data_IF_815214581016
#
_entry.id   IF_815214581016
#
_cell.length_a   1.000
_cell.length_b   1.000
_cell.length_c   1.000
_cell.angle_alpha   90.00
_cell.angle_beta   90.00
_cell.angle_gamma   90.00
#
_symmetry.space_group_name_H-M   'P 1'
#
loop_
_entity.id
_entity.type
_entity.pdbx_description
1 polymer ?
#
# COMPACT_ATOMS: atom_id res chain seq x y z
N UNK A 1 1.47 -14.11 46.85
CA UNK A 1 2.23 -13.33 46.23
C UNK A 1 2.05 -13.67 45.35
N UNK A 2 1.77 -12.75 44.06
CA UNK A 2 1.31 -13.19 42.64
C UNK A 2 2.10 -12.35 41.69
N UNK A 3 3.15 -12.97 41.02
CA UNK A 3 4.47 -12.45 40.22
C UNK A 3 3.18 -11.75 39.04
N UNK A 4 3.45 -10.55 38.63
CA UNK A 4 2.97 -9.67 37.68
C UNK A 4 3.45 -9.96 36.37
N UNK A 5 2.93 -10.92 35.85
CA UNK A 5 3.20 -11.17 34.23
C UNK A 5 3.74 -9.92 33.47
N UNK A 6 5.19 -9.22 33.77
CA UNK A 6 5.35 -8.26 32.13
C UNK A 6 5.34 -9.06 31.11
N UNK A 7 3.95 -8.59 30.59
CA UNK A 7 4.59 -8.85 28.70
C UNK A 7 5.32 -8.34 28.54
N UNK A 8 6.56 -8.46 27.97
CA UNK A 8 7.68 -7.79 27.53
C UNK A 8 6.95 -7.53 25.91
N UNK A 9 6.54 -6.69 25.91
CA UNK A 9 6.21 -6.10 24.46
C UNK A 9 7.81 -5.96 23.95
N UNK A 10 7.99 -6.86 22.71
CA UNK A 10 8.58 -6.85 21.67
C UNK A 10 8.56 -5.61 20.75
N UNK A 11 9.41 -4.77 20.52
CA UNK A 11 9.38 -3.43 20.60
C UNK A 11 9.58 -3.34 19.30
N UNK A 12 9.53 -4.82 18.46
CA UNK A 12 9.93 -4.93 16.84
C UNK A 12 8.50 -5.31 16.16
N UNK A 13 7.21 -5.60 16.93
CA UNK A 13 5.95 -5.95 16.83
C UNK A 13 5.36 -4.70 15.91
N UNK A 14 5.13 -5.16 14.83
CA UNK A 14 4.20 -4.59 13.57
C UNK A 14 2.74 -4.37 14.31
N UNK A 15 2.55 -3.02 14.85
CA UNK A 15 0.71 -2.80 14.81
C UNK A 15 -0.38 -2.54 13.34
N UNK A 16 -1.21 -2.73 13.07
CA UNK A 16 -2.28 -2.56 12.37
C UNK A 16 -2.03 -1.41 12.07
N UNK A 17 -2.56 -0.45 12.91
CA UNK A 17 -2.30 1.20 12.76
C UNK A 17 -0.97 1.52 12.32
N UNK A 18 0.15 0.94 11.88
CA UNK A 18 1.50 1.24 11.25
C UNK A 18 1.48 0.57 9.93
N UNK A 19 0.56 -0.10 9.83
CA UNK A 19 0.49 -0.89 8.17
C UNK A 19 -0.45 0.05 7.49
N UNK A 20 -1.77 0.53 8.04
CA UNK A 20 -2.74 1.98 7.44
C UNK A 20 -2.08 2.87 7.18
N UNK A 21 -1.34 3.71 8.26
CA UNK A 21 -0.48 4.39 8.36
C UNK A 21 0.10 4.68 6.74
N UNK A 22 1.02 3.32 6.74
CA UNK A 22 2.06 3.31 5.70
C UNK A 22 1.54 2.89 4.83
N UNK A 23 0.17 2.41 4.27
CA UNK A 23 -0.34 2.16 3.20
C UNK A 23 -1.26 3.89 2.50
N UNK A 24 -1.50 4.31 4.07
CA UNK A 24 -2.35 5.95 3.79
C UNK A 24 -0.99 6.37 2.93
N UNK A 25 0.10 6.53 3.41
CA UNK A 25 0.81 7.48 2.59
C UNK A 25 1.59 6.65 1.34
N UNK A 26 1.70 5.67 1.43
CA UNK A 26 2.29 4.96 -0.16
C UNK A 26 0.64 5.55 -1.04
N UNK A 27 -0.09 5.55 -0.86
CA UNK A 27 -1.37 5.75 -1.89
C UNK A 27 -1.31 7.73 -1.63
N UNK A 28 -1.30 7.84 -0.94
CA UNK A 28 -1.40 9.71 -0.97
C UNK A 28 -0.56 10.11 -1.73
N UNK A 29 0.86 9.43 -1.68
CA UNK A 29 2.73 9.58 -2.66
C UNK A 29 1.95 9.53 -3.74
N UNK A 30 1.27 8.18 -4.25
CA UNK A 30 1.21 7.97 -5.71
C UNK A 30 0.16 8.78 -6.54
N UNK A 31 -1.02 9.33 -5.80
CA UNK A 31 -2.09 10.51 -6.00
C UNK A 31 -1.68 11.16 -6.42
N UNK A 32 -0.66 11.72 -5.63
CA UNK A 32 0.11 13.29 -6.00
C UNK A 32 0.85 13.08 -7.24
N UNK A 33 1.26 12.08 -7.61
CA UNK A 33 2.50 12.07 -8.63
C UNK A 33 1.55 12.00 -9.98
N UNK A 34 0.13 11.33 -9.71
CA UNK A 34 -0.78 11.36 -10.78
C UNK A 34 -1.77 12.38 -11.08
N UNK A 35 -1.07 14.19 -10.16
CA UNK A 35 -2.27 14.75 -9.93
C UNK A 35 -3.68 14.60 -9.39
N UNK A 36 -3.84 13.85 -8.78
CA UNK A 36 -4.92 13.07 -8.28
C UNK A 36 -5.67 13.84 -7.15
N UNK A 37 -6.53 13.98 -6.34
CA UNK A 37 -6.48 14.25 -5.16
C UNK A 37 -7.46 13.33 -4.39
N UNK A 38 -7.14 12.60 -2.90
CA UNK A 38 -7.87 11.47 -2.63
C UNK A 38 -7.38 12.33 -0.86
N UNK A 39 -8.51 12.25 -0.39
CA UNK A 39 -8.20 12.65 1.30
C UNK A 39 -8.51 11.18 1.98
N UNK A 40 -8.00 10.52 2.48
CA UNK A 40 -8.49 9.28 3.03
C UNK A 40 -9.68 9.83 4.46
N UNK A 41 -10.46 8.92 4.47
CA UNK A 41 -11.73 9.24 5.62
C UNK A 41 -11.11 9.17 6.92
N UNK A 42 -11.36 10.43 7.66
CA UNK A 42 -10.48 10.92 8.71
C UNK A 42 -11.02 9.51 10.34
N UNK A 43 -10.76 8.91 9.91
CA UNK A 43 -10.98 7.29 10.61
C UNK A 43 -9.83 7.25 11.99
N UNK A 44 -10.01 7.93 13.01
CA UNK A 44 -9.94 8.05 14.07
C UNK A 44 -8.89 9.21 14.78
N UNK A 45 -8.67 9.11 16.31
CA UNK A 45 -8.38 10.26 16.68
C UNK A 45 -6.96 10.27 16.50
N UNK A 46 -5.93 9.85 16.19
CA UNK A 46 -4.70 9.53 15.99
C UNK A 46 -4.42 10.72 14.34
N UNK A 47 -5.30 10.65 13.63
CA UNK A 47 -5.56 10.96 12.82
C UNK A 47 -5.20 12.91 13.04
N UNK A 48 -6.00 12.99 13.50
CA UNK A 48 -6.31 14.49 14.20
C UNK A 48 -5.05 15.09 14.39
N UNK A 49 -4.34 14.06 15.45
CA UNK A 49 -3.35 14.49 15.97
C UNK A 49 -2.12 14.34 16.10
N UNK A 50 -1.85 13.88 15.04
CA UNK A 50 -0.16 13.78 14.46
C UNK A 50 -0.04 13.68 12.62
N UNK A 51 0.18 14.65 11.71
CA UNK A 51 0.21 14.78 10.02
C UNK A 51 1.49 14.06 10.12
N UNK A 52 2.06 13.50 11.08
CA UNK A 52 3.57 12.46 11.05
C UNK A 52 4.19 11.71 10.13
N UNK A 53 4.48 12.01 9.10
CA UNK A 53 5.18 11.27 8.04
C UNK A 53 5.23 9.61 8.34
N UNK A 54 5.04 8.57 8.03
CA UNK A 54 4.95 7.28 8.89
C UNK A 54 6.87 6.61 8.78
N UNK A 55 7.18 7.09 10.23
CA UNK A 55 8.89 7.40 10.40
C UNK A 55 9.47 6.26 8.90
N UNK A 56 9.39 5.21 8.63
CA UNK A 56 9.74 4.44 7.78
C UNK A 56 9.47 4.41 6.66
N UNK A 57 8.66 5.49 5.79
CA UNK A 57 8.02 5.42 4.45
C UNK A 57 9.24 6.19 3.78
N UNK A 58 10.32 5.64 2.79
CA UNK A 58 11.13 6.15 2.29
C UNK A 58 9.83 7.12 0.57
N UNK A 59 10.92 8.05 0.31
CA UNK A 59 10.41 8.78 -1.01
C UNK A 59 10.94 7.96 -2.06
N UNK A 60 11.70 7.30 -2.01
CA UNK A 60 12.58 6.20 -3.05
C UNK A 60 11.32 4.84 -3.27
N UNK A 61 11.18 4.76 -1.94
CA UNK A 61 9.93 3.76 -1.99
C UNK A 61 8.91 4.32 -2.85
N UNK A 62 7.74 5.28 -2.23
CA UNK A 62 6.78 5.93 -3.36
C UNK A 62 7.40 6.22 -4.58
N UNK A 63 8.29 6.57 -5.47
CA UNK A 63 8.77 6.52 -6.41
C UNK A 63 8.88 5.56 -7.36
N UNK A 64 9.29 4.28 -6.93
CA UNK A 64 9.27 2.86 -7.49
C UNK A 64 7.88 2.70 -7.33
N UNK A 65 6.81 2.75 -6.18
CA UNK A 65 5.47 2.47 -6.68
C UNK A 65 4.75 3.39 -7.71
N UNK A 66 4.79 4.98 -7.55
CA UNK A 66 4.60 5.88 -8.70
C UNK A 66 4.70 5.16 -10.29
N UNK A 67 6.38 4.53 -10.33
CA UNK A 67 6.65 4.50 -11.62
C UNK A 67 6.06 3.35 -12.23
N UNK A 68 6.07 2.02 -11.45
CA UNK A 68 4.31 1.05 -11.88
C UNK A 68 3.30 1.37 -11.90
N UNK A 69 2.87 2.43 -11.29
CA UNK A 69 1.29 2.43 -11.87
C UNK A 69 0.84 3.13 -12.89
N UNK A 70 1.88 4.13 -13.31
CA UNK A 70 2.63 4.87 -14.46
C UNK A 70 2.37 3.82 -15.88
N UNK A 71 2.98 2.83 -15.67
CA UNK A 71 3.22 1.83 -16.66
C UNK A 71 1.87 1.23 -17.58
N UNK A 72 1.99 1.33 -18.24
CA UNK A 72 1.25 2.07 -19.92
C UNK A 72 -0.13 0.35 -19.48
N UNK A 73 0.87 -0.67 -18.61
CA UNK A 73 0.38 -1.95 -19.47
C UNK A 73 -1.05 -2.43 -18.89
N UNK A 74 -1.79 -1.81 -17.70
CA UNK A 74 -3.13 -1.79 -17.64
C UNK A 74 -4.06 -0.81 -17.78
N UNK A 75 -3.46 0.40 -18.44
CA UNK A 75 -4.62 1.57 -19.35
C UNK A 75 -5.98 1.46 -19.85
N UNK A 76 -5.57 -0.15 -20.58
CA UNK A 76 -6.77 -0.53 -21.46
C UNK A 76 -7.64 -1.33 -20.81
N UNK A 77 -7.36 -1.59 -19.56
CA UNK A 77 -8.29 -2.31 -19.15
C UNK A 77 -9.47 -2.06 -17.78
N UNK A 78 -10.86 -1.89 -18.43
CA UNK A 78 -11.86 -1.18 -17.53
C UNK A 78 -12.54 -2.24 -16.58
N UNK A 79 -11.86 -2.32 -15.38
CA UNK A 79 -12.54 -3.52 -14.73
C UNK A 79 -13.31 -3.67 -14.31
N UNK A 80 -14.08 -5.12 -14.06
CA UNK A 80 -15.54 -5.35 -13.95
C UNK A 80 -16.04 -4.99 -12.67
N UNK A 81 -15.25 -4.61 -11.71
CA UNK A 81 -15.87 -3.75 -10.38
C UNK A 81 -16.36 -2.55 -10.54
N UNK A 82 -16.12 -2.17 -11.67
CA UNK A 82 -16.41 -0.13 -11.85
C UNK A 82 -17.81 -0.45 -12.40
N UNK A 83 -18.26 -1.81 -13.15
CA UNK A 83 -19.45 -1.38 -13.84
C UNK A 83 -20.49 -1.92 -12.56
N UNK A 84 -20.27 -2.42 -11.40
CA UNK A 84 -21.24 -3.07 -10.29
C UNK A 84 -21.57 -1.48 -9.37
N UNK A 85 -22.75 -1.96 -8.74
CA UNK A 85 -23.00 -0.64 -7.66
C UNK A 85 -21.76 -0.56 -6.75
N UNK A 86 -22.27 0.19 -5.99
CA UNK A 86 -20.82 -0.25 -4.44
C UNK A 86 -20.94 -1.00 -3.95
N UNK A 87 -22.05 -1.85 -3.49
CA UNK A 87 -21.80 -3.04 -2.68
C UNK A 87 -21.25 -4.33 -2.87
N UNK A 88 -21.67 -4.19 -4.35
CA UNK A 88 -21.43 -5.69 -5.34
C UNK A 88 -19.82 -5.25 -5.68
N UNK A 89 -19.59 -4.14 -5.50
CA UNK A 89 -17.93 -3.74 -6.28
C UNK A 89 -17.48 -3.88 -4.92
N UNK A 90 -17.32 -3.00 -3.48
CA UNK A 90 -16.86 -3.68 -2.71
C UNK A 90 -16.54 -5.10 -2.19
N UNK A 91 -17.61 -5.74 -1.98
CA UNK A 91 -17.47 -7.39 -2.35
C UNK A 91 -16.73 -8.09 -3.37
N UNK A 92 -16.81 -7.72 -4.76
CA UNK A 92 -16.10 -8.32 -5.49
C UNK A 92 -14.65 -7.95 -5.31
N UNK A 93 -14.32 -6.47 -5.10
CA UNK A 93 -12.91 -6.15 -4.29
C UNK A 93 -12.15 -7.05 -3.09
N UNK A 94 -12.98 -7.23 -2.01
CA UNK A 94 -12.56 -8.04 -1.13
C UNK A 94 -12.43 -9.54 -1.63
N UNK A 95 -13.37 -9.99 -2.40
CA UNK A 95 -13.11 -11.18 -2.85
C UNK A 95 -11.59 -11.04 -3.58
N UNK A 96 -11.75 -10.34 -4.70
CA UNK A 96 -10.89 -10.74 -5.29
C UNK A 96 -8.87 -10.55 -4.80
N UNK A 97 -8.98 -9.43 -3.87
CA UNK A 97 -8.00 -8.86 -3.36
C UNK A 97 -7.22 -10.34 -2.28
N UNK A 98 -8.11 -11.38 -1.77
CA UNK A 98 -8.33 -12.47 -0.86
C UNK A 98 -7.67 -13.15 -1.76
N UNK A 99 -8.09 -13.70 -2.73
CA UNK A 99 -7.84 -14.22 -4.32
C UNK A 99 -6.46 -14.13 -4.58
N UNK A 100 -6.08 -13.13 -5.15
CA UNK A 100 -4.91 -12.25 -5.29
C UNK A 100 -3.77 -13.15 -4.87
N UNK A 101 -4.29 -12.95 -3.10
CA UNK A 101 -2.82 -13.56 -2.01
C UNK A 101 -2.90 -14.96 -1.71
N UNK A 102 -3.99 -15.64 -1.81
CA UNK A 102 -3.36 -17.06 -1.33
C UNK A 102 -3.11 -18.00 -2.87
N UNK A 103 -2.49 -17.38 -3.60
CA UNK A 103 -1.82 -17.73 -4.85
C UNK A 103 -0.11 -17.35 -5.10
N UNK A 104 0.07 -16.55 -3.78
CA UNK A 104 1.48 -15.85 -4.00
C UNK A 104 2.30 -16.04 -2.50
N UNK A 105 3.66 -16.05 -3.06
CA UNK A 105 4.73 -16.71 -2.07
C UNK A 105 4.14 -15.49 -0.71
N UNK A 106 4.14 -15.61 0.94
CA UNK A 106 3.91 -14.96 1.75
C UNK A 106 5.96 -14.22 1.79
N UNK A 107 6.82 -15.00 1.65
CA UNK A 107 8.07 -14.94 2.15
C UNK A 107 8.91 -13.78 1.35
N UNK A 108 8.48 -13.63 0.12
CA UNK A 108 9.17 -12.48 -0.50
C UNK A 108 8.70 -11.08 -0.27
N UNK A 109 9.86 -10.16 0.22
CA UNK A 109 9.72 -9.00 0.09
C UNK A 109 9.35 -8.55 -1.08
N UNK A 110 9.63 -8.54 -2.26
CA UNK A 110 9.03 -8.54 -3.74
C UNK A 110 7.70 -8.60 -3.61
N UNK A 111 6.77 -9.75 -3.45
CA UNK A 111 5.71 -10.02 -3.38
C UNK A 111 4.99 -9.02 -2.86
N UNK A 112 5.86 -8.56 -1.50
CA UNK A 112 4.77 -7.48 -0.96
C UNK A 112 4.93 -5.94 -1.15
N UNK A 113 6.47 -5.92 -1.85
CA UNK A 113 5.76 -4.41 -2.46
C UNK A 113 5.11 -4.52 -4.16
N UNK A 114 5.29 -5.63 -4.72
CA UNK A 114 4.66 -5.57 -5.92
C UNK A 114 3.12 -5.87 -5.40
N UNK A 115 2.51 -5.86 -4.12
CA UNK A 115 1.13 -6.41 -3.77
C UNK A 115 0.74 -4.29 -3.43
N UNK A 116 1.60 -3.85 -2.71
CA UNK A 116 1.59 -2.52 -2.46
C UNK A 116 1.49 -1.88 -3.48
N UNK A 117 2.37 -2.15 -4.58
CA UNK A 117 2.49 -1.78 -5.94
C UNK A 117 0.65 -1.28 -6.62
N UNK A 118 0.37 -2.60 -6.53
CA UNK A 118 -1.15 -2.96 -7.42
C UNK A 118 -2.21 -2.30 -6.44
N UNK A 119 -2.09 -2.39 -5.18
CA UNK A 119 -3.10 -1.61 -4.20
C UNK A 119 -3.38 0.12 -4.36
N UNK A 120 -2.02 0.72 -4.51
CA UNK A 120 -1.59 2.04 -4.87
C UNK A 120 -2.21 2.07 -6.55
N UNK A 121 -2.20 1.45 -7.13
CA UNK A 121 -2.90 1.34 -8.90
C UNK A 121 -4.25 1.36 -8.83
N UNK A 122 -4.85 0.55 -8.03
CA UNK A 122 -6.03 -0.21 -8.34
C UNK A 122 -6.95 1.45 -7.37
N UNK A 123 -6.21 1.38 -6.24
CA UNK A 123 -6.93 3.37 -5.73
C UNK A 123 -6.96 4.23 -6.94
N UNK A 124 -5.50 4.66 -7.64
CA UNK A 124 -5.72 5.26 -8.79
C UNK A 124 -7.11 5.08 -9.40
N UNK A 125 -7.18 3.66 -10.14
CA UNK A 125 -8.19 3.39 -11.24
C UNK A 125 -9.62 3.83 -10.15
N UNK A 126 -9.87 4.02 -9.02
CA UNK A 126 -10.86 3.84 -8.58
C UNK A 126 -11.28 5.69 -8.86
N UNK A 127 -10.41 6.52 -7.86
CA UNK A 127 -10.03 7.98 -8.31
C UNK A 127 -10.67 8.31 -10.16
N UNK A 128 -10.09 7.49 -11.31
CA UNK A 128 -10.16 8.29 -12.18
C UNK A 128 -10.99 7.13 -13.13
N UNK A 129 -11.81 6.40 -12.11
CA UNK A 129 -13.42 6.37 -12.39
C UNK A 129 -14.45 7.10 -12.11
N UNK A 130 -14.04 7.82 -11.11
CA UNK A 130 -14.91 8.70 -10.06
C UNK A 130 -15.48 7.43 -8.96
N UNK A 131 -15.00 6.29 -8.89
CA UNK A 131 -15.43 5.76 -7.29
C UNK A 131 -14.47 5.82 -6.59
N UNK A 132 -14.41 7.03 -5.71
CA UNK A 132 -13.63 7.33 -4.89
C UNK A 132 -13.86 6.94 -3.53
N UNK A 133 -15.01 6.53 -3.32
CA UNK A 133 -15.93 5.82 -2.04
C UNK A 133 -15.15 4.18 -2.24
N UNK A 134 -14.64 3.64 -2.89
CA UNK A 134 -14.75 2.34 -2.50
C UNK A 134 -12.71 2.30 -2.31
N UNK A 135 -12.22 3.15 -2.24
CA UNK A 135 -10.43 3.22 -1.75
C UNK A 135 -10.69 3.07 0.20
N UNK A 136 -11.21 3.87 0.48
CA UNK A 136 -11.58 3.10 2.45
C UNK A 136 -11.14 1.59 2.18
N UNK A 137 -12.34 0.72 1.17
CA UNK A 137 -12.39 -0.91 1.66
C UNK A 137 -10.82 -1.13 0.74
N UNK A 138 -10.77 -0.95 -0.07
CA UNK A 138 -9.29 -1.23 -0.50
C UNK A 138 -8.42 -1.34 0.32
N UNK A 139 -8.07 -0.23 1.33
CA UNK A 139 -6.97 0.32 2.01
C UNK A 139 -7.27 -0.63 3.62
N UNK A 140 -8.71 -1.35 3.69
CA UNK A 140 -8.59 -1.79 4.58
C UNK A 140 -8.18 -3.14 4.49
N UNK A 141 -8.79 -4.09 3.70
CA UNK A 141 -8.43 -5.08 3.29
C UNK A 141 -6.99 -5.58 2.86
N UNK A 142 -6.13 -4.34 1.99
CA UNK A 142 -4.92 -4.36 1.51
C UNK A 142 -3.94 -4.34 3.36
N UNK A 143 -4.43 -3.35 4.07
CA UNK A 143 -4.03 -3.30 5.44
C UNK A 143 -4.35 -4.65 6.37
N UNK A 144 -5.25 -5.74 6.61
CA UNK A 144 -5.19 -6.67 6.95
C UNK A 144 -4.48 -7.42 6.25
N UNK A 145 -4.58 -7.73 5.35
CA UNK A 145 -3.44 -8.76 4.31
C UNK A 145 -1.90 -8.37 4.13
N UNK A 146 -1.63 -6.63 4.30
CA UNK A 146 -0.42 -6.69 4.87
C UNK A 146 0.33 -6.61 5.96
N UNK A 147 -0.76 -7.00 6.81
CA UNK A 147 -0.50 -7.47 8.28
C UNK A 147 -0.46 -8.64 8.48
N UNK A 148 -0.93 -9.69 7.94
CA UNK A 148 -0.98 -10.80 7.91
C UNK A 148 0.18 -11.27 7.46
N UNK A 149 0.66 -10.54 6.82
CA UNK A 149 2.29 -10.92 5.96
C UNK A 149 3.48 -10.68 6.25
N UNK A 150 3.31 -9.09 7.13
CA UNK A 150 4.26 -8.42 7.85
C UNK A 150 4.24 -8.83 9.93
N UNK A 151 5.05 -9.49 10.08
CA UNK A 151 4.79 -9.55 11.67
C UNK A 151 5.99 -8.70 12.04
N UNK A 152 6.51 -7.91 11.39
CA UNK A 152 7.92 -7.32 12.05
C UNK A 152 7.90 -6.17 11.44
N UNK A 153 8.46 -4.68 12.28
CA UNK A 153 8.57 -2.89 11.27
C UNK A 153 10.06 -3.42 10.20
N UNK A 154 10.78 -4.44 10.18
CA UNK A 154 12.10 -5.06 9.92
C UNK A 154 11.65 -5.69 8.02
N UNK A 155 10.16 -5.99 8.06
CA UNK A 155 9.47 -6.82 7.02
C UNK A 155 9.12 -5.42 6.33
N UNK A 156 8.58 -4.50 6.66
CA UNK A 156 8.45 -3.12 6.31
C UNK A 156 9.39 -2.16 5.77
N UNK A 157 11.11 -2.62 6.16
CA UNK A 157 11.78 -2.02 6.04
C UNK A 157 12.13 -2.62 4.92
N UNK A 158 12.56 -4.36 4.66
CA UNK A 158 12.54 -5.10 4.08
C UNK A 158 12.06 -4.63 2.10
N UNK A 159 10.56 -4.30 2.08
CA UNK A 159 9.69 -3.87 1.07
C UNK A 159 10.55 -2.56 0.48
N UNK A 160 11.70 -1.34 1.39
CA UNK A 160 11.95 -0.40 0.21
C UNK A 160 13.03 -1.05 0.01
N UNK A 161 14.10 -2.27 0.61
CA UNK A 161 14.99 -2.50 -0.29
C UNK A 161 14.35 -3.62 -1.71
N UNK A 162 13.26 -3.63 -1.96
CA UNK A 162 12.63 -4.37 -3.02
C UNK A 162 12.59 -3.35 -3.88
N UNK A 163 12.43 -2.07 -3.24
CA UNK A 163 11.95 -0.45 -4.00
C UNK A 163 13.26 0.15 -4.85
N UNK A 164 14.61 -0.02 -4.18
CA UNK A 164 15.43 0.31 -4.32
C UNK A 164 16.02 -0.53 -5.42
N UNK A 165 16.09 -1.81 -5.19
CA UNK A 165 16.17 -2.83 -6.20
C UNK A 165 15.37 -2.32 -8.07
N UNK A 166 14.37 -2.25 -7.87
CA UNK A 166 13.35 -2.43 -8.95
C UNK A 166 14.18 -1.05 -9.52
N UNK A 167 14.42 0.44 -8.63
CA UNK A 167 14.63 1.09 -9.11
C UNK A 167 15.74 1.27 -9.51
N UNK A 168 17.12 0.48 -9.69
CA UNK A 168 18.15 0.23 -10.06
C UNK A 168 18.53 -0.59 -11.24
N UNK A 169 16.81 -1.48 -11.42
CA UNK A 169 17.28 -2.43 -12.77
C UNK A 169 15.98 -1.31 -13.79
N UNK A 170 15.34 -0.76 -13.82
CA UNK A 170 14.37 -0.55 -14.56
C UNK A 170 14.25 1.23 -14.56
N UNK A 171 14.77 1.93 -13.79
CA UNK A 171 14.65 3.33 -13.90
C UNK A 171 16.80 3.71 -14.27
N UNK A 172 16.86 3.25 -15.27
CA UNK A 172 18.40 3.16 -15.66
C UNK A 172 18.75 4.53 -16.25
N UNK A 173 17.80 5.09 -16.91
CA UNK A 173 17.89 6.79 -17.65
C UNK A 173 18.49 7.60 -16.45
N UNK A 174 17.52 7.72 -15.13
CA UNK A 174 19.01 8.78 -13.87
C UNK A 174 20.16 8.47 -13.59
N UNK A 175 20.62 7.61 -13.99
CA UNK A 175 22.05 7.38 -13.80
C UNK A 175 22.76 8.28 -14.96
N UNK A 176 22.31 8.54 -16.31
CA UNK A 176 23.19 8.83 -17.06
C UNK A 176 23.25 10.66 -17.15
N UNK A 177 22.30 11.14 -16.42
CA UNK A 177 22.65 12.70 -16.16
C UNK A 177 23.46 13.17 -14.90
N UNK A 178 23.98 12.64 -14.56
CA UNK A 178 24.78 12.84 -13.66
C UNK A 178 26.49 12.74 -14.14
N UNK A 179 26.98 12.24 -15.08
CA UNK A 179 27.86 12.53 -14.99
C UNK A 179 28.30 13.81 -16.39
#
# INVERSE_FOLDING_TARGET
MTTPYFYMCNPNLLHINSVIMFLKQAISFVMRCNNLSWEPPVSTIIDEFNPTPFPLFQPTFGTAIAHICMEELFSRYEPEWSLLPEIEATTYIQNYLKALVEGVPHESYDTNFYFVSFICRFCVQAIRLDRSEIVPCILTEAALILFSRCNSFDDIFNLHQAAIEYINQHCKKCRKRRR
#
